data_IF_190382064276
#
_entry.id   IF_190382064276
#
_cell.length_a   1.000
_cell.length_b   1.000
_cell.length_c   1.000
_cell.angle_alpha   90.00
_cell.angle_beta   90.00
_cell.angle_gamma   90.00
#
_symmetry.space_group_name_H-M   'P 1'
#
loop_
_entity.id
_entity.type
_entity.pdbx_description
1 polymer ?
#
# COMPACT_ATOMS: atom_id res chain seq x y z
N UNK A 1 8.02 -20.27 -4.05
CA UNK A 1 9.77 -19.89 -4.04
C UNK A 1 10.25 -20.09 -2.96
N UNK A 2 11.67 -20.39 -3.31
CA UNK A 2 12.31 -21.22 -2.34
C UNK A 2 13.42 -20.16 -1.58
N UNK A 3 13.61 -18.98 -2.04
CA UNK A 3 13.94 -17.30 -1.67
C UNK A 3 12.90 -17.31 0.05
N UNK A 4 11.51 -17.31 -0.39
CA UNK A 4 10.53 -16.16 0.21
C UNK A 4 11.08 -17.47 1.54
N UNK A 5 11.12 -18.67 1.82
CA UNK A 5 11.03 -19.52 2.89
C UNK A 5 12.03 -18.92 3.90
N UNK A 6 13.12 -19.19 2.81
CA UNK A 6 14.33 -19.09 3.83
C UNK A 6 14.43 -17.87 4.42
N UNK A 7 14.33 -16.24 3.78
CA UNK A 7 14.10 -15.53 4.38
C UNK A 7 13.43 -15.45 5.93
N UNK A 8 12.05 -15.97 5.89
CA UNK A 8 11.37 -16.11 6.71
C UNK A 8 11.67 -17.27 7.91
N UNK A 9 12.76 -17.92 7.76
CA UNK A 9 13.08 -18.99 8.25
C UNK A 9 14.58 -18.13 9.14
N UNK A 10 15.20 -17.33 8.46
CA UNK A 10 16.14 -16.65 8.98
C UNK A 10 16.03 -15.87 10.08
N UNK A 11 14.86 -14.70 9.93
CA UNK A 11 13.96 -14.02 10.30
C UNK A 11 13.54 -14.10 11.69
N UNK A 12 12.73 -15.22 11.47
CA UNK A 12 12.07 -15.93 12.96
C UNK A 12 13.02 -16.22 14.41
N UNK A 13 14.70 -17.13 13.14
CA UNK A 13 15.67 -17.37 14.42
C UNK A 13 16.48 -16.00 14.51
N UNK A 14 16.45 -15.07 13.84
CA UNK A 14 17.28 -13.88 14.42
C UNK A 14 16.71 -12.65 14.89
N UNK A 15 14.91 -12.71 15.16
CA UNK A 15 14.39 -11.74 15.46
C UNK A 15 13.21 -12.32 16.74
N UNK A 16 13.44 -12.58 18.07
CA UNK A 16 12.71 -12.53 18.64
C UNK A 16 11.16 -12.19 18.74
N UNK A 17 11.57 -10.95 18.10
CA UNK A 17 10.29 -9.67 18.56
C UNK A 17 9.46 -10.48 17.45
N UNK A 18 9.60 -10.55 16.02
CA UNK A 18 9.11 -11.19 14.96
C UNK A 18 8.67 -12.84 15.13
N UNK A 19 9.57 -13.72 15.40
CA UNK A 19 8.99 -14.86 15.85
C UNK A 19 8.15 -14.54 17.02
N UNK A 20 7.63 -14.31 18.03
CA UNK A 20 6.89 -13.80 19.08
C UNK A 20 5.39 -13.51 18.65
N UNK A 21 5.59 -12.85 17.57
CA UNK A 21 4.23 -11.96 16.58
C UNK A 21 3.81 -12.57 16.10
N UNK A 22 2.68 -13.12 15.70
CA UNK A 22 1.55 -13.92 15.29
C UNK A 22 1.41 -12.80 13.86
N UNK A 23 1.14 -11.11 14.39
CA UNK A 23 0.85 -10.29 13.22
C UNK A 23 1.87 -10.00 12.59
N UNK A 24 2.83 -10.22 13.44
CA UNK A 24 4.14 -9.31 11.61
C UNK A 24 4.66 -10.48 11.20
N UNK A 25 4.25 -11.83 11.47
CA UNK A 25 4.90 -13.24 10.77
C UNK A 25 3.30 -13.30 9.47
N UNK A 26 2.34 -12.72 9.76
CA UNK A 26 1.05 -12.49 8.56
C UNK A 26 1.47 -11.42 7.90
N UNK A 27 1.91 -10.14 8.18
CA UNK A 27 2.68 -9.17 7.63
C UNK A 27 3.52 -9.30 6.44
N UNK A 28 4.46 -10.33 7.31
CA UNK A 28 6.14 -10.22 6.32
C UNK A 28 5.12 -11.20 4.74
N UNK A 29 4.24 -11.79 5.25
CA UNK A 29 3.27 -12.53 4.02
C UNK A 29 2.75 -11.74 3.38
N UNK A 30 1.62 -10.83 4.09
CA UNK A 30 0.75 -10.05 2.98
C UNK A 30 1.61 -8.91 2.17
N UNK A 31 2.84 -8.47 3.08
CA UNK A 31 3.75 -7.20 2.18
C UNK A 31 4.01 -7.92 0.90
N UNK A 32 4.40 -8.70 1.00
CA UNK A 32 4.92 -9.73 -0.35
C UNK A 32 4.08 -10.42 -1.37
N UNK A 33 2.72 -10.36 -1.21
CA UNK A 33 2.11 -10.80 -1.93
C UNK A 33 1.40 -9.89 -3.20
N UNK A 34 0.68 -10.24 -4.41
CA UNK A 34 0.08 -9.32 -4.71
C UNK A 34 -0.72 -8.57 -4.88
N UNK A 35 -1.34 -8.44 -3.84
CA UNK A 35 -2.60 -8.08 -3.05
C UNK A 35 -2.15 -6.85 -2.08
N UNK A 36 -0.92 -6.56 -1.78
CA UNK A 36 -0.43 -5.96 -0.94
C UNK A 36 -0.78 -4.22 -1.90
N UNK A 37 -1.58 -3.42 -1.58
CA UNK A 37 -1.60 -2.10 -2.24
C UNK A 37 -1.39 -0.66 -1.09
N UNK A 38 -0.12 -0.34 -1.98
CA UNK A 38 0.78 0.47 -1.23
C UNK A 38 -0.62 2.06 -1.64
N UNK A 39 -1.60 2.21 -2.36
CA UNK A 39 -1.78 3.12 -2.56
C UNK A 39 -3.45 2.91 -1.89
N UNK A 40 -3.98 2.19 -0.81
CA UNK A 40 -5.03 1.49 -0.29
C UNK A 40 -5.48 2.88 0.36
N UNK A 41 -6.85 2.92 -0.11
CA UNK A 41 -7.58 4.14 0.62
C UNK A 41 -7.08 5.72 -0.03
N UNK A 42 -5.94 5.93 -0.86
CA UNK A 42 -6.06 7.16 -1.60
C UNK A 42 -7.12 7.65 -2.74
N UNK A 43 -7.89 8.58 -2.32
CA UNK A 43 -8.52 8.77 -3.26
C UNK A 43 -7.84 9.88 -4.31
N UNK A 44 -8.26 9.76 -6.07
CA UNK A 44 -6.99 10.50 -6.68
C UNK A 44 -8.28 12.22 -6.61
N UNK A 45 -7.15 12.99 -6.02
CA UNK A 45 -7.69 14.71 -6.54
C UNK A 45 -7.03 14.98 -7.56
N UNK A 46 -7.57 15.63 -8.50
CA UNK A 46 -6.99 16.31 -9.37
C UNK A 46 -6.94 17.94 -9.28
N UNK A 47 -5.74 18.58 -9.46
CA UNK A 47 -5.96 20.55 -9.33
C UNK A 47 -5.64 20.64 -10.84
N UNK A 48 -7.10 21.95 -11.14
CA UNK A 48 -7.24 21.96 -12.69
C UNK A 48 -5.62 23.18 -13.08
N UNK A 49 -4.98 23.15 -13.75
CA UNK A 49 -3.16 23.74 -13.90
C UNK A 49 -3.50 24.86 -14.84
N UNK A 50 -4.64 24.65 -15.64
CA UNK A 50 -4.90 25.85 -17.05
C UNK A 50 -5.97 26.88 -16.65
N UNK A 51 -6.27 27.38 -17.29
CA UNK A 51 -7.40 28.94 -16.73
C UNK A 51 -8.47 28.39 -17.43
N UNK A 52 -9.55 27.91 -16.30
CA UNK A 52 -11.15 27.49 -16.46
C UNK A 52 -11.50 28.41 -16.85
N UNK A 53 -11.82 28.68 -18.22
CA UNK A 53 -12.70 29.47 -19.37
C UNK A 53 -14.31 29.87 -18.25
N UNK A 54 -14.27 31.06 -18.06
CA UNK A 54 -15.78 31.79 -17.29
C UNK A 54 -17.04 31.32 -17.79
N UNK A 55 -17.12 31.03 -19.15
CA UNK A 55 -18.17 30.88 -20.13
C UNK A 55 -19.13 29.57 -19.93
N UNK A 56 -18.05 28.53 -18.63
CA UNK A 56 -18.71 27.25 -18.60
C UNK A 56 -19.57 27.44 -17.14
N UNK A 57 -19.72 28.65 -16.40
CA UNK A 57 -19.73 28.80 -14.93
C UNK A 57 -21.40 29.79 -15.24
N UNK A 58 -21.86 29.95 -16.36
CA UNK A 58 -23.13 30.90 -16.44
C UNK A 58 -23.96 30.31 -17.77
N UNK A 59 -24.85 29.07 -16.76
CA UNK A 59 -26.28 29.41 -17.20
C UNK A 59 -26.51 28.07 -16.41
N UNK A 60 -27.98 28.31 -15.71
CA UNK A 60 -28.18 28.12 -14.69
C UNK A 60 -28.66 28.86 -13.44
N UNK A 61 -28.85 30.00 -13.66
CA UNK A 61 -29.72 31.09 -12.68
C UNK A 61 -31.09 31.58 -13.85
#
# INVERSE_FOLDING_TARGET
DGNLRREFEERVANDPKFAGSARERLRFFFNRSPYHDQNLNLYPVGRVTTEIESRYFIKHT
#
